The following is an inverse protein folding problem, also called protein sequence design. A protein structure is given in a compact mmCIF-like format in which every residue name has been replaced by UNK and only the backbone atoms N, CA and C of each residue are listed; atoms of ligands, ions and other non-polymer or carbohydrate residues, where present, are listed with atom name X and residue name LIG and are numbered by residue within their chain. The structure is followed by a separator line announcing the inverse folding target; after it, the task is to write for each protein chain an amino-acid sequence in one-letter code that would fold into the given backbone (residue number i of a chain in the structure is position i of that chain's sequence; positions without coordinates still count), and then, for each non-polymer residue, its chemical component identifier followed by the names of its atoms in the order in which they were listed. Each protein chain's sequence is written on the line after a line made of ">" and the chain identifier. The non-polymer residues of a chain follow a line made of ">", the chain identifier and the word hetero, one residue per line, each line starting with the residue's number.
data_IF_438302904645
#
_entry.id   IF_438302904645
#
_cell.length_a   1.000
_cell.length_b   1.000
_cell.length_c   1.000
_cell.angle_alpha   90.00
_cell.angle_beta   90.00
_cell.angle_gamma   90.00
#
_symmetry.space_group_name_H-M   'P 1'
#
loop_
_entity.id
_entity.type
_entity.pdbx_description
1 polymer ?
#
# COMPACT_ATOMS: atom_id res chain seq x y z
N UNK A 1 -19.76 14.71 23.58
CA UNK A 1 -19.79 13.45 23.84
C UNK A 1 -19.78 12.74 22.91
N UNK A 2 -18.68 11.97 21.98
CA UNK A 2 -18.47 11.27 20.78
C UNK A 2 -18.82 10.15 21.42
N UNK A 3 -20.21 9.65 20.92
CA UNK A 3 -20.40 7.93 20.91
C UNK A 3 -20.25 6.82 19.60
N UNK A 4 -18.55 6.76 19.79
CA UNK A 4 -18.35 6.16 18.66
C UNK A 4 -19.25 4.62 18.82
N UNK A 5 -20.45 4.76 17.74
CA UNK A 5 -21.24 3.37 17.49
C UNK A 5 -20.32 2.72 16.48
N UNK A 6 -19.49 2.05 16.62
CA UNK A 6 -19.44 1.09 15.97
C UNK A 6 -20.31 -0.24 15.79
N UNK A 7 -21.25 -0.12 14.97
CA UNK A 7 -22.35 -1.21 14.15
C UNK A 7 -21.52 -2.21 13.93
N UNK A 8 -21.78 -3.33 14.65
CA UNK A 8 -21.38 -4.71 14.07
C UNK A 8 -22.18 -5.02 13.13
N UNK A 9 -21.47 -5.41 12.26
CA UNK A 9 -21.97 -5.69 10.82
C UNK A 9 -22.12 -7.55 10.31
N UNK A 10 -21.47 -7.97 11.26
CA UNK A 10 -21.67 -9.49 11.37
C UNK A 10 -21.09 -10.25 12.59
N UNK A 11 -21.75 -10.56 13.08
CA UNK A 11 -20.99 -11.89 14.49
C UNK A 11 -19.66 -11.87 13.98
N UNK A 12 -19.15 -12.11 15.34
CA UNK A 12 -17.43 -12.80 15.53
C UNK A 12 -17.77 -13.98 14.94
N UNK A 13 -16.77 -14.51 14.15
CA UNK A 13 -16.51 -15.92 13.52
C UNK A 13 -15.79 -16.40 14.20
N UNK A 14 -16.40 -18.20 14.64
CA UNK A 14 -15.54 -18.86 15.27
C UNK A 14 -14.43 -19.05 15.29
N UNK A 15 -13.48 -18.81 16.29
CA UNK A 15 -12.41 -19.28 15.93
C UNK A 15 -11.71 -20.42 16.00
N UNK A 16 -11.42 -20.88 15.16
CA UNK A 16 -11.08 -22.53 15.31
C UNK A 16 -9.33 -23.18 16.21
N UNK A 17 -8.77 -21.93 16.61
CA UNK A 17 -7.39 -21.89 17.22
C UNK A 17 -7.49 -21.12 18.00
N UNK A 18 -6.63 -21.07 19.43
CA UNK A 18 -6.09 -20.54 20.38
C UNK A 18 -5.83 -19.07 20.15
N UNK A 19 -5.76 -18.45 21.04
CA UNK A 19 -5.20 -16.50 20.83
C UNK A 19 -4.02 -17.27 20.76
N UNK A 20 -3.02 -16.35 20.09
CA UNK A 20 -1.55 -16.28 20.12
C UNK A 20 -0.99 -15.08 20.88
N UNK A 21 -0.81 -16.13 22.27
CA UNK A 21 -0.39 -14.28 23.47
C UNK A 21 0.61 -13.55 22.73
N UNK A 22 1.41 -14.38 22.27
CA UNK A 22 2.86 -13.90 22.20
C UNK A 22 2.96 -12.78 20.87
N UNK A 23 1.87 -13.31 19.99
CA UNK A 23 1.89 -12.08 18.81
C UNK A 23 1.22 -10.50 19.25
N UNK A 24 0.05 -11.30 20.37
CA UNK A 24 -0.76 -10.09 20.71
C UNK A 24 0.10 -9.03 21.77
N UNK A 25 1.31 -9.90 22.54
CA UNK A 25 2.74 -8.79 23.12
C UNK A 25 3.16 -8.13 22.06
N UNK A 26 3.75 -9.14 21.30
CA UNK A 26 4.68 -7.91 20.18
C UNK A 26 3.91 -6.90 19.32
N UNK A 27 2.51 -7.44 18.84
CA UNK A 27 1.37 -6.32 18.05
C UNK A 27 1.63 -4.77 19.42
N UNK A 28 1.35 -5.09 20.69
CA UNK A 28 1.71 -3.93 21.81
C UNK A 28 2.81 -3.28 21.90
N UNK A 29 3.72 -4.08 21.91
CA UNK A 29 5.32 -3.03 21.50
C UNK A 29 5.39 -2.63 20.42
N UNK A 30 4.69 -2.89 19.24
CA UNK A 30 4.95 -2.09 18.24
C UNK A 30 4.47 -0.92 18.11
N UNK A 31 3.14 -1.26 19.05
CA UNK A 31 1.72 -0.11 18.97
C UNK A 31 2.49 1.10 20.14
N UNK A 32 3.61 0.78 20.65
CA UNK A 32 3.86 1.39 22.08
C UNK A 32 5.03 2.44 21.48
N UNK A 33 5.78 1.59 20.74
CA UNK A 33 6.97 2.14 20.16
C UNK A 33 6.22 3.11 18.98
N UNK A 34 5.10 3.23 18.29
CA UNK A 34 4.71 4.05 17.41
C UNK A 34 4.07 5.12 17.83
N UNK A 35 3.42 5.08 19.11
CA UNK A 35 2.56 6.09 19.95
C UNK A 35 3.81 7.01 20.54
N UNK A 36 5.11 6.74 21.13
CA UNK A 36 6.14 6.94 21.53
C UNK A 36 6.98 7.55 20.33
N UNK A 37 6.72 7.09 19.03
CA UNK A 37 7.77 8.32 17.77
C UNK A 37 6.68 9.19 17.27
N UNK A 38 5.21 9.30 17.79
CA UNK A 38 4.76 10.11 17.74
C UNK A 38 4.43 11.25 18.49
N UNK A 39 4.31 10.68 19.78
CA UNK A 39 4.27 11.63 20.89
C UNK A 39 5.65 12.30 21.85
N UNK A 40 6.91 11.81 21.24
CA UNK A 40 8.12 12.27 21.90
C UNK A 40 8.90 12.52 21.32
N UNK A 41 10.35 12.84 21.43
CA UNK A 41 11.39 13.70 20.75
C UNK A 41 12.72 12.47 21.00
N UNK A 42 12.21 11.65 22.18
CA UNK A 42 13.40 11.05 21.74
C UNK A 42 13.71 10.02 20.77
N UNK A 43 15.40 9.80 21.16
CA UNK A 43 15.89 9.04 19.85
C UNK A 43 15.31 7.62 19.45
N UNK A 44 15.43 7.16 18.30
CA UNK A 44 14.93 6.15 18.14
C UNK A 44 15.29 4.78 19.17
N UNK A 45 16.59 4.66 19.52
CA UNK A 45 17.54 3.94 20.60
C UNK A 45 16.89 3.48 21.28
N UNK A 46 16.76 4.80 22.41
CA UNK A 46 15.59 5.12 23.14
C UNK A 46 14.36 4.61 23.54
N UNK A 47 13.63 4.63 22.49
CA UNK A 47 12.46 4.34 22.23
C UNK A 47 12.27 3.13 22.09
N UNK A 48 13.41 2.36 21.68
CA UNK A 48 13.64 0.95 21.18
C UNK A 48 13.47 0.40 22.23
N UNK A 49 15.03 0.44 22.88
CA UNK A 49 15.05 -0.02 24.47
C UNK A 49 14.18 0.55 25.14
N UNK A 50 13.53 1.47 25.40
CA UNK A 50 12.13 1.56 26.38
C UNK A 50 10.99 0.74 26.39
N UNK A 51 10.94 0.60 25.23
CA UNK A 51 9.93 -0.81 24.64
C UNK A 51 9.94 -1.94 24.47
N UNK A 52 11.39 -2.51 24.95
CA UNK A 52 11.73 -3.47 24.99
C UNK A 52 12.16 -4.26 26.35
N UNK A 53 12.13 -3.46 27.64
CA UNK A 53 12.14 -4.19 28.98
C UNK A 53 11.00 -5.11 29.13
N UNK A 54 11.50 -5.82 29.58
CA UNK A 54 11.10 -6.51 30.41
C UNK A 54 10.40 -7.98 29.11
N UNK A 55 11.14 -8.01 27.70
CA UNK A 55 10.14 -8.84 27.16
C UNK A 55 10.82 -10.16 26.91
N UNK A 56 9.92 -11.19 26.66
CA UNK A 56 10.13 -12.61 27.07
C UNK A 56 10.74 -13.04 26.22
N UNK A 57 11.89 -13.71 25.25
CA UNK A 57 12.48 -14.62 24.49
C UNK A 57 11.40 -14.99 23.37
N UNK A 58 10.08 -15.58 23.37
CA UNK A 58 9.51 -16.03 22.88
C UNK A 58 8.65 -14.57 21.83
N UNK A 59 8.64 -13.45 22.62
CA UNK A 59 7.84 -12.35 22.28
C UNK A 59 9.19 -11.56 21.48
N UNK A 60 10.64 -11.54 21.46
CA UNK A 60 11.32 -10.82 21.27
C UNK A 60 11.79 -11.56 19.69
N UNK A 61 11.52 -13.03 19.56
CA UNK A 61 11.51 -13.59 18.09
C UNK A 61 10.22 -12.87 17.45
N UNK A 62 9.64 -12.74 17.82
CA UNK A 62 8.82 -11.80 16.62
C UNK A 62 8.60 -10.53 16.51
N UNK A 63 9.45 -10.07 17.18
CA UNK A 63 9.67 -8.50 16.87
C UNK A 63 11.01 -8.35 15.85
N UNK A 64 10.38 -7.62 15.03
CA UNK A 64 11.24 -6.87 13.34
C UNK A 64 12.91 -6.70 14.21
N UNK A 65 13.84 -6.26 13.48
CA UNK A 65 15.57 -6.07 13.41
C UNK A 65 15.35 -4.78 13.72
N UNK A 66 16.88 -4.51 14.69
CA UNK A 66 16.89 -3.02 15.02
C UNK A 66 16.68 -2.19 14.39
N UNK A 67 16.90 -2.52 13.07
CA UNK A 67 17.39 -1.54 11.97
C UNK A 67 15.62 -1.35 11.09
N UNK A 68 14.96 -1.77 11.28
CA UNK A 68 13.52 -2.36 10.79
C UNK A 68 12.93 -1.55 11.66
N UNK A 69 12.68 -1.22 13.34
CA UNK A 69 12.32 -0.59 13.98
C UNK A 69 13.17 0.76 14.03
N UNK A 70 14.15 1.02 14.04
CA UNK A 70 14.84 2.31 13.78
C UNK A 70 14.25 3.02 12.26
N UNK A 71 13.99 2.65 11.16
CA UNK A 71 13.46 2.90 10.11
C UNK A 71 11.75 3.18 10.47
N UNK A 72 11.33 2.60 10.64
CA UNK A 72 9.84 2.52 11.25
C UNK A 72 9.32 3.88 11.65
N UNK A 73 10.15 4.08 12.95
CA UNK A 73 10.14 5.43 13.80
C UNK A 73 10.54 6.49 13.28
N UNK A 74 12.24 6.49 12.32
CA UNK A 74 12.17 7.65 11.41
C UNK A 74 10.70 7.88 10.53
N UNK A 75 10.23 6.88 9.84
CA UNK A 75 9.07 6.93 8.97
C UNK A 75 7.86 8.00 9.53
N UNK A 76 7.78 7.17 10.57
CA UNK A 76 6.33 7.71 11.34
C UNK A 76 6.95 9.66 11.28
N UNK A 77 8.02 9.59 11.73
CA UNK A 77 8.51 11.13 12.29
C UNK A 77 8.31 11.97 10.79
N UNK A 78 8.85 11.40 9.81
CA UNK A 78 9.14 12.24 8.63
C UNK A 78 7.54 12.25 7.92
N UNK A 79 6.86 11.08 8.08
CA UNK A 79 5.23 11.42 7.76
C UNK A 79 4.72 12.56 8.25
N UNK A 80 4.82 12.73 10.05
CA UNK A 80 4.55 13.73 10.73
C UNK A 80 5.05 15.26 10.09
N UNK A 81 6.76 15.36 9.65
CA UNK A 81 6.86 16.87 9.54
C UNK A 81 6.49 16.98 7.89
N UNK A 82 6.69 15.89 6.98
CA UNK A 82 6.28 15.71 5.14
C UNK A 82 5.47 14.67 5.27
N UNK A 83 4.08 15.17 5.65
CA UNK A 83 2.90 13.98 5.51
C UNK A 83 3.00 14.39 3.70
N UNK A 84 2.69 13.03 3.15
CA UNK A 84 2.01 12.80 2.26
C UNK A 84 0.79 13.27 1.54
N UNK A 85 0.96 14.73 1.04
CA UNK A 85 -0.53 15.08 0.68
C UNK A 85 -1.06 14.53 -0.44
N UNK A 86 -1.85 13.41 -0.12
CA UNK A 86 -2.76 12.68 -1.10
C UNK A 86 -4.06 13.20 -1.21
N UNK A 87 -4.62 13.74 -2.36
CA UNK A 87 -5.78 14.09 -2.44
C UNK A 87 -6.76 13.56 -1.78
N UNK A 88 -8.43 13.88 -1.14
CA UNK A 88 -9.35 12.97 -0.72
C UNK A 88 -9.49 12.02 -0.71
N UNK A 89 -9.90 11.99 -2.43
CA UNK A 89 -10.21 11.21 -3.36
C UNK A 89 -9.33 10.75 -4.42
N UNK A 90 -9.86 9.37 -5.26
CA UNK A 90 -9.37 9.15 -6.66
C UNK A 90 -9.77 10.46 -7.59
N UNK A 91 -10.93 10.63 -7.26
CA UNK A 91 -11.55 11.97 -8.47
C UNK A 91 -10.70 13.44 -8.02
N UNK A 92 -10.45 13.35 -6.78
CA UNK A 92 -9.36 14.62 -6.88
C UNK A 92 -8.19 14.86 -7.20
N UNK A 93 -7.29 13.49 -7.78
CA UNK A 93 -6.37 13.18 -8.00
C UNK A 93 -6.10 13.95 -9.35
N UNK A 94 -5.16 15.10 -9.31
CA UNK A 94 -4.79 15.58 -10.63
C UNK A 94 -3.46 14.86 -10.92
N UNK A 95 -3.29 14.27 -12.42
CA UNK A 95 -2.14 13.67 -12.31
C UNK A 95 -1.62 14.90 -12.98
N UNK A 96 -0.27 15.54 -12.84
CA UNK A 96 0.74 16.32 -13.71
C UNK A 96 0.99 15.97 -15.19
N UNK A 97 1.23 17.07 -15.99
CA UNK A 97 1.55 16.29 -17.78
C UNK A 97 2.79 15.81 -17.30
N UNK A 98 3.63 16.15 -16.77
CA UNK A 98 4.98 15.28 -16.57
C UNK A 98 4.93 13.81 -16.47
N UNK A 99 4.06 13.82 -15.77
CA UNK A 99 3.67 12.01 -15.35
C UNK A 99 2.72 11.47 -16.52
N UNK A 100 2.61 12.03 -17.64
CA UNK A 100 1.73 11.74 -18.55
C UNK A 100 2.03 11.17 -19.82
N UNK A 101 3.39 11.67 -19.77
CA UNK A 101 4.63 10.97 -20.76
C UNK A 101 5.60 10.68 -20.53
N UNK A 102 6.24 9.46 -21.13
CA UNK A 102 7.48 8.54 -20.80
C UNK A 102 8.59 9.72 -20.94
N UNK A 103 10.13 9.91 -20.83
CA UNK A 103 11.15 10.72 -20.84
C UNK A 103 11.56 10.54 -22.69
N UNK A 104 11.25 9.85 -23.32
CA UNK A 104 11.32 10.09 -24.51
C UNK A 104 9.94 10.64 -25.46
N UNK A 105 9.08 11.26 -24.88
CA UNK A 105 8.33 11.94 -25.25
C UNK A 105 6.51 10.90 -25.96
N UNK A 106 6.72 9.50 -25.87
CA UNK A 106 5.66 9.16 -25.62
C UNK A 106 4.94 9.01 -24.62
N UNK A 107 3.54 9.20 -25.34
CA UNK A 107 2.32 8.62 -24.33
C UNK A 107 2.49 8.05 -23.56
N UNK A 108 2.25 7.78 -21.93
CA UNK A 108 2.58 7.22 -21.21
C UNK A 108 0.80 7.13 -20.02
N UNK A 109 0.06 8.17 -19.91
CA UNK A 109 -1.00 7.84 -19.40
C UNK A 109 -2.26 7.21 -20.50
N UNK A 110 -2.34 6.58 -20.46
CA UNK A 110 -3.05 5.51 -21.74
C UNK A 110 -4.64 5.66 -21.51
N UNK A 111 -5.06 5.93 -20.31
CA UNK A 111 -6.68 5.78 -19.98
C UNK A 111 -6.98 6.44 -18.39
N UNK A 112 -7.50 7.22 -18.26
CA UNK A 112 -8.05 7.50 -17.16
C UNK A 112 -9.70 8.30 -17.31
N UNK A 113 -10.57 7.34 -16.46
CA UNK A 113 -11.92 7.49 -16.38
C UNK A 113 -12.54 7.01 -15.03
N UNK A 114 -13.17 8.24 -15.11
CA UNK A 114 -14.16 7.87 -13.52
C UNK A 114 -15.26 7.75 -14.08
N UNK A 115 -15.71 7.81 -15.07
CA UNK A 115 -17.31 7.93 -16.02
C UNK A 115 -18.25 6.78 -15.44
N UNK A 116 -18.00 5.55 -14.85
CA UNK A 116 -18.53 4.20 -14.26
C UNK A 116 -18.29 4.12 -13.04
N UNK A 117 -20.18 4.72 -12.45
CA UNK A 117 -20.12 4.37 -10.79
C UNK A 117 -18.99 5.05 -9.75
N UNK A 118 -18.50 6.50 -10.23
CA UNK A 118 -17.31 6.90 -9.54
C UNK A 118 -16.78 6.40 -8.93
N UNK A 119 -15.96 5.55 -10.57
CA UNK A 119 -15.01 4.35 -9.41
C UNK A 119 -13.70 4.80 -10.70
N UNK A 120 -12.83 5.31 -10.11
CA UNK A 120 -11.68 5.93 -10.76
C UNK A 120 -10.90 4.65 -11.49
N UNK A 121 -10.20 4.48 -13.02
CA UNK A 121 -9.52 3.53 -13.01
C UNK A 121 -8.65 4.43 -14.26
N UNK A 122 -7.24 4.08 -13.50
CA UNK A 122 -6.43 4.86 -14.39
C UNK A 122 -4.91 3.66 -15.09
N UNK A 123 -4.69 3.85 -16.03
CA UNK A 123 -3.68 2.87 -16.88
C UNK A 123 -2.21 3.83 -17.33
N UNK A 124 -1.85 3.13 -16.83
CA UNK A 124 -0.19 3.95 -17.40
C UNK A 124 0.52 2.82 -18.24
N UNK A 125 0.58 3.24 -19.51
CA UNK A 125 1.05 2.21 -20.67
C UNK A 125 1.82 3.09 -22.03
N UNK A 126 2.75 2.33 -22.65
CA UNK A 126 3.05 3.11 -24.02
C UNK A 126 2.43 2.72 -25.15
N UNK A 127 2.20 3.24 -26.00
CA UNK A 127 1.68 2.43 -27.59
C UNK A 127 2.81 1.23 -27.25
N UNK A 128 3.95 1.27 -27.69
CA UNK A 128 5.03 0.24 -27.63
C UNK A 128 4.82 -0.85 -26.75
N UNK A 129 4.49 -0.34 -25.27
CA UNK A 129 4.35 -1.42 -24.58
C UNK A 129 3.08 -2.45 -24.97
N UNK A 130 2.02 -1.54 -25.28
CA UNK A 130 0.57 -1.89 -25.80
C UNK A 130 0.62 -3.13 -27.08
N UNK A 131 1.58 -2.90 -27.83
CA UNK A 131 2.02 -3.77 -29.16
C UNK A 131 2.94 -5.23 -28.49
N UNK A 132 4.01 -4.87 -27.83
CA UNK A 132 4.33 -5.93 -27.21
C UNK A 132 3.41 -6.70 -26.50
N UNK A 133 2.15 -6.30 -25.11
CA UNK A 133 1.56 -6.92 -24.75
C UNK A 133 0.35 -7.90 -25.90
N UNK A 134 0.07 -7.03 -26.70
CA UNK A 134 -0.62 -7.54 -27.70
C UNK A 134 -0.04 -9.01 -28.92
N UNK A 135 1.30 -8.84 -28.83
CA UNK A 135 1.78 -9.95 -29.85
C UNK A 135 2.48 -10.78 -28.48
N UNK A 136 2.26 -10.73 -27.52
CA UNK A 136 3.05 -11.73 -26.53
C UNK A 136 2.15 -12.94 -26.41
N UNK A 137 2.69 -14.15 -26.42
CA UNK A 137 2.70 -15.49 -25.98
C UNK A 137 1.80 -15.55 -24.77
N UNK A 138 2.29 -15.19 -23.59
CA UNK A 138 2.58 -15.50 -22.41
C UNK A 138 2.41 -13.80 -21.28
N UNK A 139 1.19 -13.29 -21.07
CA UNK A 139 1.49 -12.36 -19.96
C UNK A 139 0.81 -12.55 -18.49
N UNK A 140 1.29 -11.96 -17.41
CA UNK A 140 1.00 -12.14 -16.37
C UNK A 140 0.36 -11.03 -15.37
N UNK A 141 0.03 -11.73 -14.51
CA UNK A 141 -0.70 -10.68 -13.72
C UNK A 141 -0.13 -10.36 -12.31
N UNK A 142 0.10 -9.26 -11.66
CA UNK A 142 0.29 -8.77 -10.35
C UNK A 142 -0.11 -7.94 -9.50
N UNK A 143 -0.75 -8.00 -8.78
CA UNK A 143 -1.53 -7.37 -7.66
C UNK A 143 -1.33 -6.60 -6.41
N UNK A 144 -1.03 -5.58 -5.80
CA UNK A 144 -0.49 -5.14 -4.75
C UNK A 144 -1.66 -3.95 -4.29
N UNK A 145 -1.88 -4.66 -3.18
CA UNK A 145 -3.17 -4.11 -2.71
C UNK A 145 -2.63 -3.41 -1.05
N UNK A 146 -1.32 -4.09 -0.18
CA UNK A 146 -0.86 -3.08 0.47
C UNK A 146 0.02 -1.84 0.66
N UNK A 147 0.27 -1.59 -0.86
CA UNK A 147 1.28 -0.89 -0.92
C UNK A 147 0.86 0.72 -1.91
N UNK A 148 -0.57 0.62 -1.29
CA UNK A 148 -1.06 1.63 -2.92
C UNK A 148 -1.56 2.44 -1.50
N UNK A 149 -1.95 4.13 -2.15
CA UNK A 149 -1.88 4.91 -1.75
C UNK A 149 -3.87 4.80 -1.22
N UNK A 150 -4.11 5.33 -0.39
CA UNK A 150 -5.38 4.74 0.23
C UNK A 150 -6.77 5.20 -0.14
N UNK A 151 -6.52 6.06 -1.62
CA UNK A 151 -7.57 6.67 -2.48
C UNK A 151 -7.87 5.62 -3.54
N UNK A 152 -6.94 4.56 -3.52
CA UNK A 152 -7.13 3.33 -4.15
C UNK A 152 -6.76 2.21 -3.75
N UNK A 153 -7.90 1.22 -3.93
CA UNK A 153 -7.91 -0.36 -3.26
C UNK A 153 -7.21 -0.87 -3.82
N UNK A 154 -6.78 -1.17 -4.96
CA UNK A 154 -5.37 -1.77 -5.50
C UNK A 154 -4.95 -1.23 -6.95
N UNK A 155 -3.31 -1.88 -6.70
CA UNK A 155 -2.55 -1.88 -8.16
C UNK A 155 -2.61 -2.90 -8.87
N UNK A 156 -2.68 -2.61 -9.91
CA UNK A 156 -2.96 -3.88 -10.51
C UNK A 156 -1.26 -4.05 -11.80
N UNK A 157 -0.72 -5.06 -12.54
CA UNK A 157 0.11 -4.35 -13.23
C UNK A 157 0.19 -5.84 -14.46
N UNK A 158 0.27 -5.68 -15.47
CA UNK A 158 0.57 -6.82 -16.42
C UNK A 158 2.00 -6.90 -17.06
N UNK A 159 2.48 -8.01 -16.82
CA UNK A 159 3.89 -8.39 -17.75
C UNK A 159 3.75 -9.09 -18.73
N UNK A 160 5.57 -9.09 -19.09
CA UNK A 160 5.54 -9.99 -20.62
C UNK A 160 6.78 -10.10 -20.43
N UNK A 161 7.42 -11.44 -21.15
CA UNK A 161 8.77 -11.60 -21.60
C UNK A 161 9.51 -10.23 -22.50
N UNK A 162 10.56 -10.65 -21.95
CA UNK A 162 11.33 -9.79 -22.46
C UNK A 162 13.03 -10.03 -22.70
N UNK A 163 13.76 -11.17 -23.43
CA UNK A 163 15.15 -11.38 -23.54
C UNK A 163 15.24 -12.01 -22.19
N UNK A 164 14.58 -13.38 -21.70
CA UNK A 164 14.30 -13.92 -20.46
C UNK A 164 13.83 -13.57 -19.48
N UNK A 165 13.78 -12.17 -19.71
CA UNK A 165 12.86 -11.61 -17.94
C UNK A 165 11.48 -11.60 -18.24
N UNK A 166 10.89 -11.58 -16.85
CA UNK A 166 9.01 -10.76 -17.08
C UNK A 166 9.55 -9.42 -16.64
N UNK A 167 8.76 -8.57 -17.30
CA UNK A 167 8.52 -6.95 -17.00
C UNK A 167 7.59 -6.52 -17.37
N UNK A 168 7.06 -5.43 -16.04
CA UNK A 168 5.78 -5.33 -16.31
C UNK A 168 5.97 -4.21 -17.75
N UNK A 169 4.75 -3.92 -18.39
CA UNK A 169 4.19 -2.97 -19.28
C UNK A 169 3.17 -2.36 -19.09
N UNK A 170 1.91 -2.56 -18.36
CA UNK A 170 1.27 -2.48 -17.94
C UNK A 170 1.11 -2.01 -16.24
N UNK A 171 0.70 -0.66 -15.54
CA UNK A 171 0.26 -0.12 -14.11
C UNK A 171 -1.39 0.05 -14.09
N UNK A 172 -2.16 -0.19 -13.85
CA UNK A 172 -3.77 -0.41 -13.42
C UNK A 172 -4.25 0.49 -11.99
N UNK A 173 -4.47 0.99 -11.57
CA UNK A 173 -4.51 1.73 -10.42
C UNK A 173 -6.52 1.28 -10.79
N UNK A 174 -6.69 1.22 -9.24
CA UNK A 174 -8.71 0.90 -9.73
C UNK A 174 -8.71 1.52 -8.11
N UNK A 175 -9.67 2.24 -8.21
CA UNK A 175 -10.30 2.86 -7.31
C UNK A 175 -11.21 1.65 -6.24
N UNK A 176 -11.57 0.73 -6.71
CA UNK A 176 -12.67 -0.55 -6.68
C UNK A 176 -12.35 -1.29 -7.45
N UNK A 177 -12.34 -2.59 -6.75
CA UNK A 177 -12.62 -3.80 -6.69
C UNK A 177 -13.92 -4.46 -7.59
N UNK A 178 -14.47 -4.16 -8.22
CA UNK A 178 -15.64 -4.72 -8.80
C UNK A 178 -15.65 -4.80 -10.57
N UNK A 179 -16.72 -5.75 -10.84
CA UNK A 179 -16.75 -6.17 -12.42
C UNK A 179 -16.19 -5.30 -13.02
N UNK A 180 -17.08 -3.92 -13.16
CA UNK A 180 -17.26 -3.09 -14.30
C UNK A 180 -15.83 -2.39 -13.71
N UNK A 181 -14.89 -2.31 -12.94
CA UNK A 181 -13.38 -1.83 -13.26
C UNK A 181 -12.68 -2.62 -13.91
N UNK A 182 -12.82 -4.17 -13.71
CA UNK A 182 -12.31 -5.23 -14.87
C UNK A 182 -12.49 -5.20 -16.08
N UNK A 183 -13.62 -4.36 -16.57
CA UNK A 183 -13.99 -4.21 -17.63
C UNK A 183 -13.30 -3.43 -18.85
N UNK A 184 -13.16 -2.15 -17.92
CA UNK A 184 -12.19 -0.91 -18.26
C UNK A 184 -10.94 -1.14 -18.20
N UNK A 185 -10.10 -1.54 -17.20
CA UNK A 185 -8.98 -2.31 -17.27
C UNK A 185 -8.77 -3.51 -18.16
#
# INVERSE_FOLDING_TARGET
>A
MNYDKTEIILPPTDHTHAPNTNEIEARKIMNNMRYKALNTTLNPRSIISSSQIAVTPAVSSLLPDYDTLRRNIQNIRRNLIFPEILPASASELVIPNEYQMTEAGDRFLFFDDSSIQNNRVIIFMSDSCSDILSTSKHIYFDGTFKTIPNIFYQMFSIHASKHDSIVPYEYILMEKKNLEAYRLA
#
